data_IF_769309390625
#
_entry.id   IF_769309390625
#
_cell.length_a   1.000
_cell.length_b   1.000
_cell.length_c   1.000
_cell.angle_alpha   90.00
_cell.angle_beta   90.00
_cell.angle_gamma   90.00
#
_symmetry.space_group_name_H-M   'P 1'
#
loop_
_entity.id
_entity.type
_entity.pdbx_description
1 polymer ?
#
# COMPACT_ATOMS: atom_id res chain seq x y z
N UNK A 1 -1.55 14.63 -8.32
CA UNK A 1 -2.90 14.84 -9.65
C UNK A 1 -3.77 14.13 -10.29
N UNK A 2 -4.47 13.60 -10.08
CA UNK A 2 -5.46 12.72 -11.52
C UNK A 2 -5.78 14.19 -12.07
N UNK A 3 -5.62 13.57 -13.47
CA UNK A 3 -5.09 11.87 -14.01
C UNK A 3 -3.73 11.78 -13.91
N UNK A 4 -3.49 10.59 -13.84
CA UNK A 4 -1.59 10.79 -13.87
C UNK A 4 -0.88 10.68 -15.05
N UNK A 5 -0.01 11.54 -15.54
CA UNK A 5 0.48 11.40 -16.89
C UNK A 5 0.80 10.40 -17.54
N UNK A 6 1.28 10.55 -18.96
CA UNK A 6 1.06 9.35 -19.96
C UNK A 6 2.67 9.99 -20.05
N UNK A 7 4.23 9.22 -20.13
CA UNK A 7 4.97 9.55 -20.94
C UNK A 7 5.51 8.51 -21.75
N UNK A 8 6.24 8.79 -23.18
CA UNK A 8 6.92 8.01 -23.84
C UNK A 8 8.33 8.03 -23.05
N UNK A 9 8.37 6.62 -23.27
CA UNK A 9 9.69 5.80 -22.63
C UNK A 9 10.27 5.22 -24.17
N UNK A 10 12.13 5.59 -23.91
CA UNK A 10 12.68 4.67 -24.75
C UNK A 10 13.92 4.09 -23.89
N UNK A 11 13.88 2.73 -23.44
CA UNK A 11 15.13 2.66 -22.67
C UNK A 11 15.68 1.87 -23.85
N UNK A 12 16.97 1.66 -23.47
CA UNK A 12 17.95 0.79 -24.35
C UNK A 12 17.23 -0.52 -24.56
N UNK A 13 17.66 -0.94 -26.43
CA UNK A 13 17.51 -2.21 -26.52
C UNK A 13 16.28 -2.18 -26.98
N UNK A 14 15.35 -1.59 -27.38
CA UNK A 14 14.10 -1.10 -28.07
C UNK A 14 14.20 -0.33 -29.24
N UNK A 15 13.86 -1.45 -30.43
CA UNK A 15 13.57 -1.55 -31.75
C UNK A 15 13.13 -0.21 -32.58
N UNK A 16 13.23 0.48 -33.03
CA UNK A 16 12.52 2.05 -33.23
C UNK A 16 11.36 1.95 -33.76
N UNK A 17 11.13 0.63 -34.48
CA UNK A 17 10.03 0.54 -34.66
C UNK A 17 8.76 -0.04 -33.15
N UNK A 18 8.95 0.19 -32.10
CA UNK A 18 8.30 -0.13 -31.46
C UNK A 18 8.06 0.68 -30.18
N UNK A 19 6.92 1.53 -30.21
CA UNK A 19 6.58 2.92 -28.91
C UNK A 19 6.05 2.37 -27.46
N UNK A 20 7.26 2.66 -26.59
CA UNK A 20 6.97 2.14 -25.52
C UNK A 20 6.82 3.70 -24.31
N UNK A 21 5.36 3.39 -23.72
CA UNK A 21 4.75 4.61 -23.31
C UNK A 21 4.88 3.60 -21.73
N UNK A 22 4.40 4.61 -20.46
CA UNK A 22 4.33 4.63 -19.13
C UNK A 22 3.50 5.54 -18.75
N UNK A 23 2.44 4.68 -17.66
CA UNK A 23 1.46 5.21 -17.38
C UNK A 23 1.89 5.96 -15.74
N UNK A 24 2.15 6.82 -15.71
CA UNK A 24 2.83 6.89 -14.06
C UNK A 24 1.74 7.18 -12.83
N UNK A 25 1.56 6.18 -12.81
CA UNK A 25 0.64 6.11 -11.09
C UNK A 25 1.16 5.80 -10.20
N UNK A 26 2.47 5.93 -10.08
CA UNK A 26 3.00 6.40 -9.22
C UNK A 26 3.34 8.02 -8.72
N UNK A 27 2.85 8.54 -9.41
CA UNK A 27 2.83 9.85 -9.65
C UNK A 27 1.74 10.39 -8.51
N UNK A 28 0.57 9.57 -7.93
CA UNK A 28 -0.62 9.93 -6.94
C UNK A 28 -0.59 10.59 -5.42
N UNK A 29 0.84 10.91 -5.26
CA UNK A 29 1.23 11.78 -4.08
C UNK A 29 2.11 10.49 -3.46
N UNK A 30 2.61 10.79 -2.44
CA UNK A 30 3.71 9.70 -1.79
C UNK A 30 3.13 8.82 -0.72
N UNK A 31 2.23 9.47 0.13
CA UNK A 31 1.12 8.96 1.03
C UNK A 31 0.02 7.71 -0.04
N UNK A 32 -0.54 8.28 -1.02
CA UNK A 32 -1.12 7.55 -1.29
C UNK A 32 -0.75 7.17 -2.98
N UNK A 33 0.79 6.82 -2.79
CA UNK A 33 1.15 6.68 -4.19
C UNK A 33 0.82 5.02 -4.78
N UNK A 34 0.87 4.96 -5.98
CA UNK A 34 1.14 3.80 -6.95
C UNK A 34 -0.55 3.62 -7.09
N UNK A 35 -0.63 2.30 -8.11
CA UNK A 35 -1.82 1.53 -8.64
C UNK A 35 -3.14 1.57 -7.41
N UNK A 36 -2.67 1.66 -6.43
CA UNK A 36 -3.67 0.87 -5.23
C UNK A 36 -4.57 1.99 -4.90
N UNK A 37 -4.31 3.04 -5.03
CA UNK A 37 -5.33 4.12 -4.62
C UNK A 37 -6.23 4.52 -5.52
N UNK A 38 -6.32 4.03 -6.72
CA UNK A 38 -7.13 3.93 -7.41
C UNK A 38 -8.47 3.08 -6.95
N UNK A 39 -8.27 1.76 -6.40
CA UNK A 39 -9.28 0.56 -6.10
C UNK A 39 -9.37 1.50 -4.75
N UNK A 40 -8.20 1.92 -3.69
CA UNK A 40 -9.11 2.06 -2.28
C UNK A 40 -9.95 3.77 -2.37
N UNK A 41 -10.19 4.28 -3.55
CA UNK A 41 -10.94 5.43 -3.49
C UNK A 41 -12.35 4.98 -3.55
N UNK A 42 -12.71 3.47 -4.30
CA UNK A 42 -14.42 3.34 -4.08
C UNK A 42 -14.48 2.37 -3.04
N UNK A 43 -13.42 1.91 -2.22
CA UNK A 43 -13.78 0.88 -1.39
C UNK A 43 -13.68 1.65 -0.24
N UNK A 44 -12.75 2.97 0.20
CA UNK A 44 -13.07 3.72 1.34
C UNK A 44 -14.32 4.80 1.42
N UNK A 45 -14.83 5.07 0.02
CA UNK A 45 -15.90 5.91 -0.10
C UNK A 45 -17.22 5.05 0.51
N UNK A 46 -17.02 3.47 -0.17
CA UNK A 46 -17.93 2.85 0.31
C UNK A 46 -17.89 2.49 2.37
N UNK A 47 -16.79 2.54 2.67
CA UNK A 47 -16.34 2.07 4.25
C UNK A 47 -16.92 3.46 4.93
N UNK A 48 -16.97 4.28 4.57
CA UNK A 48 -17.55 5.89 5.24
C UNK A 48 -19.52 5.76 5.04
N UNK A 49 -19.56 5.07 3.83
CA UNK A 49 -20.96 4.81 3.56
C UNK A 49 -21.75 4.16 4.65
N UNK A 50 -20.85 3.25 4.98
CA UNK A 50 -21.35 1.77 5.95
C UNK A 50 -21.13 2.91 7.14
N UNK A 51 -20.26 3.78 7.71
CA UNK A 51 -19.97 4.09 9.20
C UNK A 51 -19.01 3.63 9.67
N UNK A 52 -18.08 3.05 8.66
CA UNK A 52 -16.92 1.91 9.08
C UNK A 52 -16.03 2.50 10.02
N UNK A 53 -15.80 2.28 11.11
CA UNK A 53 -15.19 3.07 11.93
C UNK A 53 -13.62 2.25 11.85
N UNK A 54 -13.04 1.25 10.92
CA UNK A 54 -11.76 0.72 10.81
C UNK A 54 -11.92 -0.02 9.91
N UNK A 55 -10.71 -0.55 8.96
CA UNK A 55 -10.52 -1.13 7.95
C UNK A 55 -8.97 -1.87 8.17
N UNK A 56 -9.78 -3.36 7.76
CA UNK A 56 -8.33 -4.47 8.05
C UNK A 56 -7.58 -4.22 6.65
N UNK A 57 -6.98 -4.56 5.93
CA UNK A 57 -5.62 -5.17 5.04
C UNK A 57 -4.36 -5.70 5.37
N UNK A 58 -3.87 -7.08 4.50
CA UNK A 58 -2.63 -7.57 4.83
C UNK A 58 -2.15 -7.17 3.79
N UNK A 59 -0.62 -7.83 4.19
CA UNK A 59 0.47 -7.37 2.82
C UNK A 59 1.74 -8.23 3.93
N UNK A 60 3.03 -7.88 3.38
CA UNK A 60 4.00 -8.12 3.74
C UNK A 60 4.11 -7.03 4.36
N UNK A 61 5.58 -7.31 5.17
CA UNK A 61 6.02 -5.60 6.19
C UNK A 61 6.49 -4.63 5.33
N UNK A 62 6.74 -4.72 4.12
CA UNK A 62 7.29 -3.55 2.99
C UNK A 62 5.72 -3.84 2.13
N UNK A 63 4.68 -4.03 1.95
CA UNK A 63 3.53 -3.47 1.07
C UNK A 63 3.08 -2.27 1.17
N UNK A 64 3.29 -2.04 -0.39
CA UNK A 64 2.92 -0.96 -0.49
C UNK A 64 1.56 -0.90 -0.55
N UNK A 65 0.38 -1.51 -0.43
CA UNK A 65 -0.97 -2.13 -0.57
C UNK A 65 -1.15 -1.24 0.86
N UNK A 66 -0.51 -1.64 1.79
CA UNK A 66 -0.76 -1.80 3.49
C UNK A 66 -0.59 -0.36 3.98
N UNK A 67 0.52 0.14 3.08
CA UNK A 67 0.70 1.61 3.65
C UNK A 67 -0.29 2.70 2.38
N UNK A 68 -0.67 2.24 1.16
CA UNK A 68 -1.50 3.22 1.04
C UNK A 68 -3.02 2.72 1.41
N UNK A 69 -3.58 1.45 2.41
CA UNK A 69 -4.64 1.63 2.91
C UNK A 69 -4.39 2.48 4.14
N UNK A 70 -3.41 2.61 4.70
CA UNK A 70 -3.17 2.89 6.26
C UNK A 70 -3.31 4.65 5.95
N UNK A 71 -2.53 4.95 5.18
CA UNK A 71 -2.76 6.45 5.03
C UNK A 71 -3.85 7.09 4.63
N UNK A 72 -4.43 6.22 3.37
CA UNK A 72 -5.60 6.77 3.18
C UNK A 72 -6.86 6.49 4.10
N UNK A 73 -6.96 5.52 4.77
CA UNK A 73 -7.59 5.34 6.32
C UNK A 73 -7.46 6.17 7.20
N UNK A 74 -6.58 6.57 7.43
CA UNK A 74 -6.08 8.03 8.72
C UNK A 74 -6.60 9.27 7.78
N UNK A 75 -6.35 9.68 6.72
CA UNK A 75 -6.86 11.01 6.04
C UNK A 75 -8.44 11.00 6.76
N UNK A 76 -9.29 10.08 6.37
CA UNK A 76 -10.56 9.63 6.53
C UNK A 76 -11.24 9.38 7.68
N UNK A 77 -10.51 9.60 8.41
CA UNK A 77 -10.54 9.45 10.16
C UNK A 77 -10.82 7.72 10.28
N UNK A 78 -10.96 7.07 9.28
CA UNK A 78 -10.87 5.32 10.03
C UNK A 78 -9.50 4.88 10.25
N UNK A 79 -9.46 4.09 11.23
CA UNK A 79 -8.73 3.23 11.78
C UNK A 79 -8.02 2.32 11.22
N UNK A 80 -6.89 2.14 10.58
CA UNK A 80 -6.75 0.82 10.01
C UNK A 80 -5.53 -0.30 10.94
N UNK A 81 -6.06 -1.43 10.43
CA UNK A 81 -5.58 -2.36 11.41
C UNK A 81 -4.61 -3.16 9.67
N UNK A 82 -3.24 -3.57 10.07
CA UNK A 82 -2.69 -4.20 9.25
C UNK A 82 -2.09 -5.29 9.57
N UNK A 83 -2.36 -6.18 8.93
CA UNK A 83 -1.53 -7.55 9.29
C UNK A 83 -0.76 -8.04 8.49
N UNK A 84 0.45 -7.96 8.98
CA UNK A 84 2.09 -7.45 7.95
C UNK A 84 2.77 -9.39 8.41
N UNK A 85 2.61 -9.66 7.21
CA UNK A 85 3.41 -11.25 7.08
C UNK A 85 4.78 -11.32 7.54
N UNK A 86 5.38 -11.75 8.65
CA UNK A 86 6.89 -11.46 8.55
C UNK A 86 7.34 -12.51 7.89
N UNK A 87 9.13 -12.36 7.52
CA UNK A 87 10.10 -13.70 6.77
C UNK A 87 10.00 -14.32 8.01
N UNK A 88 10.53 -15.83 7.79
CA UNK A 88 10.98 -17.18 8.44
C UNK A 88 11.99 -16.52 9.37
N UNK A 89 11.78 -16.37 10.90
CA UNK A 89 13.46 -15.61 11.29
C UNK A 89 13.57 -14.37 11.77
N UNK A 90 12.60 -13.94 11.21
CA UNK A 90 12.43 -12.29 11.86
C UNK A 90 10.92 -12.09 12.87
N UNK A 91 10.62 -13.16 13.28
CA UNK A 91 9.13 -13.20 13.78
C UNK A 91 8.86 -12.82 14.79
N UNK A 92 10.20 -12.96 15.97
CA UNK A 92 10.48 -12.44 17.01
C UNK A 92 11.09 -10.74 17.34
N UNK A 93 11.27 -10.34 16.31
CA UNK A 93 12.60 -9.07 16.16
C UNK A 93 11.32 -7.90 15.36
N UNK A 94 11.75 -6.85 15.80
CA UNK A 94 11.00 -5.37 15.56
C UNK A 94 10.97 -4.85 14.34
N UNK A 95 10.94 -5.40 13.10
CA UNK A 95 11.51 -4.83 11.51
C UNK A 95 11.80 -3.58 11.45
N UNK A 96 11.71 -2.43 12.51
CA UNK A 96 11.73 -1.18 12.86
C UNK A 96 11.73 -0.25 12.22
N UNK A 97 11.99 0.78 11.93
CA UNK A 97 11.62 2.20 11.07
C UNK A 97 11.66 2.09 9.79
N UNK A 98 11.47 1.18 9.01
CA UNK A 98 12.03 1.10 7.03
C UNK A 98 11.27 1.28 5.74
N UNK A 99 11.29 1.78 5.13
CA UNK A 99 10.21 1.78 3.95
C UNK A 99 9.01 2.02 4.22
N UNK A 100 8.00 1.13 3.65
CA UNK A 100 6.60 1.27 3.55
C UNK A 100 6.01 1.04 5.02
N UNK A 101 6.99 0.40 5.95
CA UNK A 101 6.51 0.25 7.59
C UNK A 101 6.20 1.91 8.54
N UNK A 102 7.43 2.44 8.19
CA UNK A 102 7.25 3.78 8.72
C UNK A 102 6.74 4.69 8.83
N UNK A 103 5.96 5.04 7.53
CA UNK A 103 4.09 6.15 7.10
C UNK A 103 3.42 5.16 8.04
N UNK A 104 3.30 3.93 8.10
CA UNK A 104 2.50 2.95 8.77
C UNK A 104 2.50 3.35 9.96
N UNK A 105 3.41 3.35 10.57
CA UNK A 105 3.46 3.31 11.95
C UNK A 105 3.72 5.20 12.42
N UNK A 106 4.25 6.13 11.30
CA UNK A 106 3.54 7.24 11.88
C UNK A 106 2.23 7.79 11.58
N UNK A 107 1.80 6.93 10.88
CA UNK A 107 0.13 7.64 11.31
C UNK A 107 -0.18 6.59 11.79
N UNK A 108 -0.05 6.28 13.05
CA UNK A 108 -0.66 4.97 14.09
C UNK A 108 -1.88 4.37 13.81
N UNK A 109 -1.37 3.54 12.40
CA UNK A 109 -1.96 2.28 12.33
C UNK A 109 -1.71 1.13 13.22
N UNK A 110 -2.63 0.32 13.47
CA UNK A 110 -2.79 -0.99 14.65
C UNK A 110 -1.90 -1.80 13.37
N UNK A 111 -0.92 -2.49 13.88
CA UNK A 111 0.03 -3.37 12.94
C UNK A 111 0.24 -4.59 14.13
N UNK A 112 -0.34 -5.97 13.29
CA UNK A 112 -0.10 -7.10 13.58
C UNK A 112 0.78 -7.98 12.78
N UNK A 113 2.08 -8.41 13.38
CA UNK A 113 2.97 -8.97 12.62
C UNK A 113 2.64 -10.36 12.95
N UNK A 114 2.16 -10.94 12.00
CA UNK A 114 1.99 -12.53 11.99
C UNK A 114 2.88 -13.25 11.21
N UNK A 115 3.25 -14.45 11.72
CA UNK A 115 3.98 -15.54 11.02
C UNK A 115 3.83 -16.20 9.60
N UNK A 116 4.25 -16.85 8.70
CA UNK A 116 4.34 -18.29 8.35
C UNK A 116 3.26 -19.13 8.20
N UNK A 117 3.37 -19.59 9.20
CA UNK A 117 2.98 -20.62 9.77
C UNK A 117 1.63 -20.32 10.98
N UNK A 118 1.36 -19.26 11.60
CA UNK A 118 0.42 -18.85 11.53
C UNK A 118 -1.10 -18.05 10.55
N UNK A 119 -0.30 -17.65 9.52
CA UNK A 119 -0.91 -17.26 8.07
C UNK A 119 -1.46 -18.43 7.36
N UNK A 120 -0.76 -19.81 7.88
CA UNK A 120 -1.17 -20.84 7.18
C UNK A 120 -2.04 -22.14 7.59
N UNK A 121 -2.40 -21.35 8.73
CA UNK A 121 -3.19 -22.49 9.64
C UNK A 121 -4.77 -22.00 9.91
N UNK A 122 -5.32 -20.99 9.00
CA UNK A 122 -6.53 -20.42 9.14
C UNK A 122 -6.71 -20.62 7.36
#
# INVERSE_FOLDING_TARGET
QFPTPIHRWKPPGIPDTVEMWIKRDDWSGMELGGNKCRKLEFLLAEALNQKADSVITIGGIQSNHARATAMSAKLLGIHPHLILRTSKGLETKDPGLVGNLLPERLGGSHIHLVTKSEYGSY
#
